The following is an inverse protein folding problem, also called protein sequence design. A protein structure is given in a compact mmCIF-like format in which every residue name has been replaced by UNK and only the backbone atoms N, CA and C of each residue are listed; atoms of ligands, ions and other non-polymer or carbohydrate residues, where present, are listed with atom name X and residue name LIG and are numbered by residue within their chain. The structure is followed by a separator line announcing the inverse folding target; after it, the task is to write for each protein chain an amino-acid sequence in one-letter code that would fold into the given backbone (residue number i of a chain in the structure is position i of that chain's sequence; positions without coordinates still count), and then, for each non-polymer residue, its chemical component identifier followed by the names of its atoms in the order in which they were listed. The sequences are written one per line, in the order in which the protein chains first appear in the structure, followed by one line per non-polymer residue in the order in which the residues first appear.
data_IF_452770041030
#
_entry.id   IF_452770041030
#
_cell.length_a   1.000
_cell.length_b   1.000
_cell.length_c   1.000
_cell.angle_alpha   90.00
_cell.angle_beta   90.00
_cell.angle_gamma   90.00
#
_symmetry.space_group_name_H-M   'P 1'
#
loop_
_entity.id
_entity.type
_entity.pdbx_description
1 polymer ?
#
# COMPACT_ATOMS: atom_id res chain seq x y z
N UNK A 1 -44.39 -76.69 35.79
CA UNK A 1 -45.77 -75.86 34.54
C UNK A 1 -46.48 -74.95 34.74
N UNK A 2 -46.80 -73.72 34.30
CA UNK A 2 -47.21 -73.75 33.14
C UNK A 2 -46.35 -73.60 31.63
N UNK A 3 -46.47 -74.04 30.37
CA UNK A 3 -46.81 -73.95 29.34
C UNK A 3 -46.19 -72.23 28.94
N UNK A 4 -45.74 -72.71 27.56
CA UNK A 4 -45.44 -71.93 26.10
C UNK A 4 -46.23 -71.00 25.91
N UNK A 5 -45.69 -69.92 25.20
CA UNK A 5 -46.09 -69.81 23.36
C UNK A 5 -45.33 -68.36 23.04
N UNK A 6 -44.80 -68.78 21.74
CA UNK A 6 -44.13 -67.78 20.94
C UNK A 6 -44.74 -66.29 20.63
N UNK A 7 -44.18 -65.30 20.27
CA UNK A 7 -44.23 -64.40 18.90
C UNK A 7 -43.43 -63.88 19.19
N UNK A 8 -41.86 -64.25 17.61
CA UNK A 8 -41.92 -63.68 16.83
C UNK A 8 -41.89 -61.98 16.79
N UNK A 9 -40.95 -61.61 15.86
CA UNK A 9 -40.57 -60.46 15.25
C UNK A 9 -41.34 -58.79 15.59
N UNK A 10 -40.77 -58.00 16.01
CA UNK A 10 -40.94 -56.59 16.12
C UNK A 10 -40.08 -56.01 15.99
N UNK A 11 -38.53 -55.95 16.29
CA UNK A 11 -37.77 -54.73 17.45
C UNK A 11 -36.57 -54.89 16.40
N UNK A 12 -36.51 -55.04 15.02
CA UNK A 12 -35.43 -54.10 14.41
C UNK A 12 -35.91 -53.46 14.26
N UNK A 13 -35.15 -51.98 13.74
CA UNK A 13 -35.33 -50.53 14.01
C UNK A 13 -35.91 -49.90 15.18
N UNK A 14 -34.82 -49.76 16.37
CA UNK A 14 -34.43 -48.24 17.48
C UNK A 14 -33.62 -48.70 17.76
N UNK A 15 -32.78 -49.89 17.92
CA UNK A 15 -31.25 -49.07 18.34
C UNK A 15 -29.60 -49.01 17.31
N UNK A 16 -30.25 -48.28 16.45
CA UNK A 16 -29.18 -47.33 16.51
C UNK A 16 -29.28 -46.22 15.76
N UNK A 17 -29.66 -45.42 16.59
CA UNK A 17 -30.14 -43.81 16.65
C UNK A 17 -29.49 -43.17 18.10
N UNK A 18 -28.59 -43.40 18.39
CA UNK A 18 -28.25 -43.16 19.74
C UNK A 18 -26.57 -43.01 20.65
N UNK A 19 -25.87 -43.29 18.90
CA UNK A 19 -24.06 -42.76 19.11
C UNK A 19 -23.57 -42.19 18.34
N UNK A 20 -24.44 -40.92 18.01
CA UNK A 20 -23.79 -39.99 17.17
C UNK A 20 -23.88 -38.84 18.19
N UNK A 21 -23.54 -38.51 19.36
CA UNK A 21 -23.24 -37.36 20.38
C UNK A 21 -22.04 -36.81 20.58
N UNK A 22 -21.01 -37.06 19.88
CA UNK A 22 -19.21 -36.73 20.66
C UNK A 22 -19.12 -37.06 19.48
N UNK A 23 -18.74 -35.59 19.28
CA UNK A 23 -17.96 -34.85 18.15
C UNK A 23 -18.69 -34.22 16.72
N UNK A 24 -19.25 -33.11 17.31
CA UNK A 24 -19.41 -31.99 16.29
C UNK A 24 -19.95 -30.91 16.99
N UNK A 25 -18.90 -30.32 17.95
CA UNK A 25 -18.91 -28.67 18.31
C UNK A 25 -17.57 -27.86 17.31
N UNK A 26 -17.73 -28.11 16.25
CA UNK A 26 -17.33 -27.31 15.51
C UNK A 26 -17.32 -25.77 15.74
N UNK A 27 -16.73 -25.36 16.90
CA UNK A 27 -16.66 -23.79 17.07
C UNK A 27 -16.26 -23.52 16.01
N UNK A 28 -16.94 -22.40 14.83
CA UNK A 28 -16.20 -21.50 13.66
C UNK A 28 -14.64 -20.86 14.70
N UNK A 29 -13.62 -21.39 14.26
CA UNK A 29 -12.55 -20.54 14.42
C UNK A 29 -12.52 -19.40 13.59
N UNK A 30 -13.14 -18.43 14.52
CA UNK A 30 -13.07 -17.41 13.33
C UNK A 30 -11.96 -16.99 13.43
N UNK A 31 -10.90 -17.34 11.54
CA UNK A 31 -9.63 -16.71 11.28
C UNK A 31 -9.79 -15.26 11.88
N UNK A 32 -9.23 -14.97 12.92
CA UNK A 32 -8.58 -13.84 12.68
C UNK A 32 -7.70 -13.79 11.76
N UNK A 33 -8.03 -12.96 10.72
CA UNK A 33 -7.18 -12.26 9.45
C UNK A 33 -6.91 -11.30 10.60
N UNK A 34 -5.14 -11.13 10.89
CA UNK A 34 -4.33 -10.13 11.09
C UNK A 34 -4.36 -9.39 10.29
N UNK A 35 -5.74 -8.13 9.95
CA UNK A 35 -5.54 -7.47 8.92
C UNK A 35 -4.20 -6.46 9.79
N UNK A 36 -3.12 -7.29 9.10
CA UNK A 36 -1.95 -5.66 9.44
C UNK A 36 -2.12 -4.54 8.86
N UNK A 37 -2.97 -3.36 10.00
CA UNK A 37 -3.16 -2.37 9.80
C UNK A 37 -2.47 -1.58 9.25
N UNK A 38 -2.93 -1.17 7.46
CA UNK A 38 -2.30 -0.76 6.44
C UNK A 38 -1.32 0.48 7.21
N UNK A 39 -0.28 0.79 7.33
CA UNK A 39 0.25 2.35 7.55
C UNK A 39 -1.06 2.88 6.62
N UNK A 40 -1.92 4.21 7.39
CA UNK A 40 -2.53 4.87 6.17
C UNK A 40 -1.77 5.64 5.88
N UNK A 41 -0.95 5.90 4.57
CA UNK A 41 -0.08 6.56 4.16
C UNK A 41 -0.36 7.81 3.85
N UNK A 42 0.21 9.15 3.91
CA UNK A 42 1.25 9.26 4.73
C UNK A 42 1.10 9.37 6.08
N UNK A 43 1.82 9.24 7.07
CA UNK A 43 2.50 9.29 8.41
C UNK A 43 3.24 10.34 9.11
N UNK A 44 4.32 10.50 7.91
CA UNK A 44 5.63 11.77 8.03
C UNK A 44 5.13 12.50 6.83
N UNK A 45 6.20 13.63 7.27
CA UNK A 45 6.09 14.58 6.12
C UNK A 45 6.95 13.98 5.17
N UNK A 46 6.10 14.76 3.62
CA UNK A 46 6.96 13.88 2.60
C UNK A 46 7.85 15.01 2.36
N UNK A 47 9.16 14.66 1.26
CA UNK A 47 9.86 15.76 0.58
C UNK A 47 9.58 15.99 -0.73
N UNK A 48 9.64 16.92 -1.17
CA UNK A 48 9.09 17.27 -2.93
C UNK A 48 10.29 18.42 -3.24
N UNK A 49 11.05 17.21 -4.31
CA UNK A 49 12.27 17.48 -4.83
C UNK A 49 11.95 18.75 -6.14
N UNK A 50 12.32 19.83 -5.58
CA UNK A 50 12.43 20.49 -6.74
C UNK A 50 13.75 20.96 -7.71
N UNK A 51 14.02 20.07 -8.68
CA UNK A 51 15.10 20.91 -9.87
C UNK A 51 15.62 21.90 -10.10
N UNK A 52 14.66 23.02 -9.54
CA UNK A 52 15.08 24.53 -10.00
C UNK A 52 15.29 25.15 -9.22
N UNK A 53 15.71 26.16 -9.47
CA UNK A 53 16.34 27.20 -8.42
C UNK A 53 15.28 27.76 -7.20
N UNK A 54 15.56 28.06 -6.22
CA UNK A 54 14.39 28.42 -5.08
C UNK A 54 13.73 30.15 -5.89
N UNK A 55 12.73 31.08 -5.48
CA UNK A 55 12.07 31.87 -6.01
C UNK A 55 11.82 31.99 -7.48
N UNK A 56 12.21 30.87 -8.35
CA UNK A 56 11.55 30.50 -9.52
C UNK A 56 10.69 30.38 -9.60
N UNK A 57 9.79 30.46 -11.36
CA UNK A 57 8.24 29.75 -11.67
C UNK A 57 7.79 28.50 -10.66
N UNK A 58 8.77 27.56 -11.24
CA UNK A 58 9.04 26.26 -10.88
C UNK A 58 9.12 26.36 -8.97
N UNK A 59 9.54 26.97 -8.63
CA UNK A 59 9.83 26.92 -6.91
C UNK A 59 8.18 27.49 -6.65
N UNK A 60 7.53 28.71 -6.82
CA UNK A 60 6.75 29.15 -6.81
C UNK A 60 5.25 28.32 -6.96
N UNK A 61 5.05 27.19 -8.28
CA UNK A 61 4.09 26.57 -8.12
C UNK A 61 4.52 25.54 -7.30
N UNK A 62 5.55 24.88 -7.11
CA UNK A 62 5.76 23.69 -5.62
C UNK A 62 5.57 24.26 -4.48
N UNK A 63 5.16 25.73 -4.04
CA UNK A 63 5.17 26.13 -2.60
C UNK A 63 3.57 26.09 -3.02
N UNK A 64 2.43 26.10 -3.94
CA UNK A 64 1.13 26.41 -4.07
C UNK A 64 1.17 25.18 -4.06
N UNK A 65 1.45 23.71 -4.54
CA UNK A 65 1.64 22.60 -4.68
C UNK A 65 1.50 21.95 -2.67
N UNK A 66 2.32 22.24 -2.55
CA UNK A 66 2.92 21.77 -1.52
C UNK A 66 1.78 22.23 -0.45
N UNK A 67 1.17 23.32 -0.24
CA UNK A 67 0.50 23.87 0.29
C UNK A 67 -0.87 23.00 0.50
N UNK A 68 -1.47 22.92 -0.93
CA UNK A 68 -2.56 22.36 -1.28
C UNK A 68 -2.70 20.69 -0.72
N UNK A 69 -1.10 20.02 -1.29
CA UNK A 69 -1.10 18.80 -0.61
C UNK A 69 -1.24 18.83 0.43
N UNK A 70 -0.39 19.34 1.07
CA UNK A 70 -0.76 18.92 3.01
C UNK A 70 -2.17 19.74 3.52
N UNK A 71 -2.94 20.54 3.13
CA UNK A 71 -3.94 20.27 3.55
C UNK A 71 -4.69 18.82 3.12
N UNK A 72 -4.73 18.20 1.79
CA UNK A 72 -5.36 16.85 1.53
C UNK A 72 -4.64 15.79 2.37
N UNK A 73 -3.72 15.84 2.34
CA UNK A 73 -3.03 14.20 3.18
C UNK A 73 -2.99 14.66 4.45
N UNK A 74 -2.96 15.44 5.08
CA UNK A 74 -2.63 15.70 6.38
C UNK A 74 -1.10 15.97 6.90
N UNK A 75 -0.18 15.89 6.13
CA UNK A 75 1.41 15.94 6.11
C UNK A 75 2.08 16.94 5.57
N UNK A 76 3.21 17.54 6.54
CA UNK A 76 3.91 19.05 5.49
C UNK A 76 4.12 18.22 4.13
N UNK A 77 4.72 18.87 3.74
CA UNK A 77 5.18 18.83 2.14
C UNK A 77 6.45 20.09 2.20
N UNK A 78 8.02 19.01 2.47
CA UNK A 78 9.14 19.78 2.42
C UNK A 78 9.52 20.01 1.46
N UNK A 79 9.71 21.27 1.06
CA UNK A 79 10.33 21.51 -0.51
C UNK A 79 11.91 21.59 -0.17
N UNK A 80 12.73 20.22 -1.30
CA UNK A 80 14.44 20.36 -1.11
C UNK A 80 14.20 21.09 -2.62
N UNK A 81 15.37 22.27 -2.72
CA UNK A 81 15.67 22.80 -4.19
C UNK A 81 16.91 22.33 -4.33
N UNK A 82 17.12 21.11 -5.73
CA UNK A 82 18.17 20.72 -5.85
C UNK A 82 18.17 21.38 -7.51
N UNK A 83 18.30 22.61 -7.47
CA UNK A 83 18.67 23.05 -8.80
C UNK A 83 20.20 22.83 -9.02
N UNK A 84 20.75 22.88 -10.34
CA UNK A 84 21.96 22.71 -11.25
C UNK A 84 22.13 21.57 -12.17
N UNK A 85 23.04 21.30 -13.01
CA UNK A 85 23.41 20.93 -14.31
C UNK A 85 22.10 20.62 -15.35
N UNK A 86 21.41 21.85 -15.69
CA UNK A 86 20.27 21.50 -16.44
C UNK A 86 19.37 20.80 -15.97
N UNK A 87 18.40 20.76 -14.73
CA UNK A 87 17.55 20.31 -13.85
C UNK A 87 17.90 18.62 -13.42
N UNK A 88 19.17 17.88 -14.45
CA UNK A 88 19.42 16.76 -14.18
C UNK A 88 20.10 16.33 -12.61
N UNK A 89 20.46 17.47 -11.87
CA UNK A 89 20.71 17.51 -10.48
C UNK A 89 19.39 16.19 -9.59
N UNK A 90 18.51 17.67 -9.80
CA UNK A 90 17.33 17.24 -8.99
C UNK A 90 17.07 16.05 -9.62
N UNK A 91 16.76 15.51 -11.00
CA UNK A 91 15.98 14.32 -11.65
C UNK A 91 16.85 12.95 -10.97
N UNK A 92 17.94 12.98 -11.07
CA UNK A 92 18.93 12.19 -10.16
C UNK A 92 18.64 11.65 -8.99
N UNK A 93 18.81 12.75 -7.83
CA UNK A 93 18.17 12.76 -6.55
C UNK A 93 16.65 12.38 -6.60
N UNK A 94 15.69 12.52 -7.37
CA UNK A 94 14.40 11.96 -7.42
C UNK A 94 14.21 10.40 -7.82
N UNK A 95 15.60 9.98 -9.07
CA UNK A 95 15.47 8.74 -8.92
C UNK A 95 16.09 8.00 -8.35
N UNK A 96 17.23 8.18 -7.63
CA UNK A 96 17.78 7.78 -6.53
C UNK A 96 17.02 7.34 -5.27
N UNK A 97 15.53 8.26 -4.65
CA UNK A 97 15.27 8.00 -3.81
C UNK A 97 14.43 6.99 -3.45
N UNK A 98 14.14 6.22 -2.05
CA UNK A 98 13.14 5.33 -2.42
C UNK A 98 11.74 5.41 -2.29
N UNK A 99 11.57 4.43 -3.38
CA UNK A 99 9.93 4.65 -3.67
C UNK A 99 9.00 4.01 -2.58
N UNK A 100 9.11 4.36 -1.28
CA UNK A 100 8.00 4.53 -0.47
C UNK A 100 6.95 5.79 -0.33
N UNK A 101 6.82 6.69 -1.24
CA UNK A 101 6.30 7.65 -1.69
C UNK A 101 6.76 9.21 -0.73
N UNK A 102 7.21 8.75 -0.17
CA UNK A 102 7.96 9.92 0.98
C UNK A 102 8.74 11.19 0.68
N UNK A 103 9.02 10.87 -0.93
CA UNK A 103 10.26 11.44 -1.88
C UNK A 103 9.46 11.73 -2.93
N UNK A 104 8.83 13.01 -3.67
CA UNK A 104 8.44 12.94 -4.71
C UNK A 104 9.50 13.79 -5.71
N UNK A 105 9.66 14.23 -6.92
CA UNK A 105 10.25 15.30 -7.83
C UNK A 105 9.08 15.96 -8.46
N UNK A 106 9.37 17.20 -8.36
CA UNK A 106 8.54 17.97 -9.01
C UNK A 106 8.57 18.01 -10.36
N UNK A 107 8.12 16.79 -11.85
CA UNK A 107 9.14 16.83 -12.66
C UNK A 107 8.41 17.58 -13.76
N UNK A 108 9.30 18.46 -14.60
CA UNK A 108 8.55 19.38 -15.68
C UNK A 108 9.46 18.76 -17.14
N UNK A 109 8.95 19.75 -18.18
CA UNK A 109 9.67 19.35 -19.41
C UNK A 109 11.06 19.25 -19.14
N UNK A 110 11.43 20.02 -18.95
CA UNK A 110 13.13 20.49 -18.95
C UNK A 110 13.78 18.93 -18.22
N UNK A 111 13.59 18.65 -17.19
CA UNK A 111 13.92 17.63 -16.50
C UNK A 111 13.35 16.07 -17.00
N UNK A 112 12.49 15.68 -17.68
CA UNK A 112 12.04 14.37 -18.02
C UNK A 112 12.46 14.32 -19.86
N UNK A 113 11.91 15.21 -20.48
CA UNK A 113 12.10 15.48 -21.88
C UNK A 113 13.13 16.49 -22.92
N UNK A 114 13.86 17.46 -22.37
CA UNK A 114 15.09 17.99 -22.60
C UNK A 114 16.36 17.73 -22.03
N UNK A 115 16.43 16.95 -20.85
CA UNK A 115 17.67 16.46 -20.35
C UNK A 115 18.21 15.77 -20.91
N UNK A 116 17.24 14.58 -21.04
CA UNK A 116 17.92 12.81 -21.54
C UNK A 116 18.59 13.01 -22.92
N UNK A 117 17.39 14.16 -23.71
CA UNK A 117 18.09 13.97 -25.23
C UNK A 117 18.99 15.78 -25.73
N UNK A 118 19.32 15.96 -24.49
CA UNK A 118 20.48 17.17 -24.98
C UNK A 118 21.80 17.14 -24.05
N UNK A 119 21.89 16.32 -22.92
CA UNK A 119 22.57 16.45 -22.36
C UNK A 119 23.12 14.75 -21.81
N UNK A 120 24.09 14.75 -22.51
CA UNK A 120 24.95 13.53 -22.67
C UNK A 120 25.21 12.40 -21.63
N UNK A 121 25.07 13.00 -19.98
CA UNK A 121 25.23 12.26 -19.20
C UNK A 121 24.10 12.06 -17.92
N UNK A 122 22.94 12.52 -18.40
CA UNK A 122 21.78 12.15 -17.60
C UNK A 122 21.88 10.67 -16.69
N UNK A 123 21.69 10.67 -16.01
CA UNK A 123 22.19 9.12 -14.90
C UNK A 123 20.49 8.71 -13.97
N UNK A 124 19.57 9.08 -14.97
CA UNK A 124 18.42 8.88 -14.35
C UNK A 124 17.34 8.72 -16.26
N UNK A 125 16.60 7.83 -15.83
CA UNK A 125 15.42 7.42 -17.02
C UNK A 125 14.18 8.13 -16.91
N UNK A 126 12.88 8.00 -17.87
CA UNK A 126 12.27 8.58 -17.64
C UNK A 126 11.07 7.77 -16.17
N UNK A 127 11.73 5.90 -16.79
CA UNK A 127 10.56 5.02 -15.54
C UNK A 127 11.03 4.84 -14.36
N UNK A 128 11.91 6.03 -13.86
CA UNK A 128 12.30 5.69 -12.55
C UNK A 128 11.57 6.43 -11.84
#
# INVERSE_FOLDING_TARGET
MPRTAHLKTRRALSAALAATLLGAAATPLHAQTNAAAATAWPERPITLIVPYPPGGQFDTHARILARQMGLALGQQIVIDNRGGAGTTLGGEAGARAKPDGYTLLLAGGTTLTIAPHTISSVRYKIED
#
